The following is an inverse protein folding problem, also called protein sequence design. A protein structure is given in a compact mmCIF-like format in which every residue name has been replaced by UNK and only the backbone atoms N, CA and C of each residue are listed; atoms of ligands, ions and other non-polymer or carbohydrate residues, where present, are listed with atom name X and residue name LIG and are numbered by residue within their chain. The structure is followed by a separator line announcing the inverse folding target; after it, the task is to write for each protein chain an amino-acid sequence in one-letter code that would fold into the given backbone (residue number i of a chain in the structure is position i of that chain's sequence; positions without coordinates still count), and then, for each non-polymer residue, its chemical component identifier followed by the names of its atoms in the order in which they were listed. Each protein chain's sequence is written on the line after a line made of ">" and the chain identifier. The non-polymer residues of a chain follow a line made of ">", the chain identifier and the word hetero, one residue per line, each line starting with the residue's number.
data_IF_783448786055
#
_entry.id   IF_783448786055
#
_cell.length_a   1.000
_cell.length_b   1.000
_cell.length_c   1.000
_cell.angle_alpha   90.00
_cell.angle_beta   90.00
_cell.angle_gamma   90.00
#
_symmetry.space_group_name_H-M   'P 1'
#
loop_
_entity.id
_entity.type
_entity.pdbx_description
1 polymer ?
#
# COMPACT_ATOMS: atom_id res chain seq x y z
N UNK A 1 -27.90 1.46 1.72
CA UNK A 1 -27.70 0.65 1.24
C UNK A 1 -25.81 0.67 1.31
N UNK A 2 -25.12 -0.42 2.02
CA UNK A 2 -23.60 -0.46 1.76
C UNK A 2 -22.94 -0.06 0.34
N UNK A 3 -22.45 1.32 0.28
CA UNK A 3 -21.42 1.49 -0.72
C UNK A 3 -20.93 -0.10 -1.61
N UNK A 4 -20.47 -0.35 -2.41
CA UNK A 4 -19.91 -0.41 -2.87
C UNK A 4 -18.77 -0.61 -3.13
N UNK A 5 -17.50 -1.75 -2.22
CA UNK A 5 -16.54 -1.54 -2.02
C UNK A 5 -15.85 -1.43 -3.75
N UNK A 6 -14.79 -0.01 -4.05
CA UNK A 6 -14.11 -0.34 -5.45
C UNK A 6 -12.69 -0.23 -5.47
N UNK A 7 -12.20 -1.22 -6.22
CA UNK A 7 -10.52 -1.89 -5.71
C UNK A 7 -9.96 -1.38 -6.89
N UNK A 8 -8.83 -0.46 -6.82
CA UNK A 8 -8.26 -0.67 -8.26
C UNK A 8 -6.65 -1.23 -8.41
N UNK A 9 -6.54 -2.37 -9.21
CA UNK A 9 -5.61 -3.35 -9.54
C UNK A 9 -4.88 -2.96 -11.11
N UNK A 10 -3.83 -3.73 -11.16
CA UNK A 10 -3.14 -3.74 -12.39
C UNK A 10 -2.62 -4.85 -13.32
N UNK A 11 -3.02 -5.26 -14.33
CA UNK A 11 -2.71 -6.28 -14.87
C UNK A 11 -1.42 -6.88 -14.60
N UNK A 12 -0.73 -8.40 -14.87
CA UNK A 12 0.61 -8.73 -15.17
C UNK A 12 1.51 -8.82 -15.81
N UNK A 13 1.24 -7.57 -17.37
CA UNK A 13 1.34 -7.95 -18.40
C UNK A 13 2.72 -7.91 -18.45
N UNK A 14 3.36 -7.00 -17.78
CA UNK A 14 4.84 -6.54 -17.92
C UNK A 14 5.28 -6.65 -16.42
N UNK A 15 4.66 -8.05 -15.86
CA UNK A 15 5.35 -8.29 -14.33
C UNK A 15 6.59 -9.31 -14.41
N UNK A 16 7.79 -8.67 -13.82
CA UNK A 16 8.69 -9.57 -13.85
C UNK A 16 9.35 -8.93 -12.20
N UNK A 17 10.50 -9.95 -12.27
CA UNK A 17 11.57 -9.51 -11.09
C UNK A 17 13.18 -8.85 -11.98
N UNK A 18 12.80 -7.71 -12.30
CA UNK A 18 13.83 -7.28 -12.94
C UNK A 18 15.09 -6.59 -12.02
N UNK A 19 14.79 -5.93 -10.76
CA UNK A 19 15.39 -5.51 -9.93
C UNK A 19 14.98 -6.07 -8.35
N UNK A 20 15.79 -6.10 -7.52
CA UNK A 20 15.91 -6.24 -5.85
C UNK A 20 15.93 -5.21 -4.85
N UNK A 21 14.77 -4.76 -4.91
CA UNK A 21 14.67 -3.79 -3.91
C UNK A 21 13.93 -4.19 -2.30
N UNK A 22 13.81 -5.25 -2.10
CA UNK A 22 13.46 -6.09 -1.16
C UNK A 22 14.16 -7.44 -0.57
N UNK A 23 13.84 -8.26 0.37
CA UNK A 23 14.42 -9.17 0.84
C UNK A 23 13.63 -10.58 0.18
N UNK A 24 12.66 -9.88 -0.38
CA UNK A 24 11.55 -11.32 -1.32
C UNK A 24 12.65 -11.53 -2.56
N UNK A 25 12.45 -10.31 -3.67
CA UNK A 25 13.35 -10.41 -4.44
C UNK A 25 14.38 -11.07 -4.96
N UNK A 26 14.43 -12.01 -5.64
CA UNK A 26 15.49 -12.89 -6.79
C UNK A 26 15.89 -12.64 -7.94
N UNK A 27 15.79 -12.10 -8.51
CA UNK A 27 16.55 -12.14 -10.34
C UNK A 27 16.85 -13.86 -10.90
N UNK A 28 17.75 -14.38 -9.75
CA UNK A 28 17.58 -15.65 -9.60
C UNK A 28 16.69 -16.55 -9.78
N UNK A 29 15.45 -16.33 -9.49
CA UNK A 29 13.75 -16.77 -9.33
C UNK A 29 13.23 -16.38 -10.18
N UNK A 30 12.94 -15.97 -10.81
CA UNK A 30 12.05 -15.13 -11.59
C UNK A 30 10.35 -15.76 -12.01
N UNK A 31 9.89 -14.83 -12.24
CA UNK A 31 8.12 -15.38 -12.16
C UNK A 31 8.01 -16.02 -13.52
N UNK A 32 7.16 -16.79 -13.59
CA UNK A 32 6.17 -17.54 -14.39
C UNK A 32 5.31 -16.33 -14.99
N UNK A 33 5.50 -15.94 -16.13
CA UNK A 33 4.06 -15.06 -16.67
C UNK A 33 2.62 -15.62 -16.71
N UNK A 34 2.57 -16.98 -17.56
CA UNK A 34 1.28 -17.57 -17.39
C UNK A 34 0.99 -17.41 -16.29
N UNK A 35 1.62 -18.43 -14.99
CA UNK A 35 0.96 -18.51 -13.84
C UNK A 35 0.99 -17.25 -13.24
N UNK A 36 1.79 -15.97 -13.26
CA UNK A 36 1.25 -14.54 -12.38
C UNK A 36 -0.08 -14.27 -13.00
N UNK A 37 -0.44 -14.08 -14.37
CA UNK A 37 -1.87 -13.91 -15.13
C UNK A 37 -2.64 -14.44 -14.48
N UNK A 38 -2.76 -16.14 -14.62
CA UNK A 38 -3.70 -16.78 -14.10
C UNK A 38 -3.82 -16.40 -12.17
N UNK A 39 -3.00 -16.16 -11.61
CA UNK A 39 -2.62 -15.86 -10.26
C UNK A 39 -3.97 -14.98 -9.92
N UNK A 40 -3.31 -13.54 -10.59
CA UNK A 40 -4.18 -12.24 -10.86
C UNK A 40 -5.57 -12.71 -10.98
N UNK A 41 -5.89 -13.33 -12.19
CA UNK A 41 -6.98 -13.44 -12.75
C UNK A 41 -7.74 -14.40 -11.28
N UNK A 42 -7.17 -15.14 -10.81
CA UNK A 42 -7.78 -15.90 -9.67
C UNK A 42 -8.31 -14.68 -8.81
N UNK A 43 -7.45 -13.66 -7.85
CA UNK A 43 -7.39 -12.68 -7.09
C UNK A 43 -8.67 -11.86 -7.34
N UNK A 44 -8.34 -11.02 -8.58
CA UNK A 44 -9.37 -10.53 -9.25
C UNK A 44 -11.09 -10.98 -9.15
N UNK A 45 -11.27 -12.36 -9.24
CA UNK A 45 -12.63 -13.24 -9.63
C UNK A 45 -13.04 -13.37 -7.66
N UNK A 46 -12.32 -13.76 -6.80
CA UNK A 46 -12.53 -13.73 -5.83
C UNK A 46 -12.89 -12.04 -5.12
N UNK A 47 -12.01 -11.03 -5.28
CA UNK A 47 -12.84 -9.71 -4.48
C UNK A 47 -14.09 -9.19 -5.34
N UNK A 48 -14.15 -9.83 -6.97
CA UNK A 48 -15.78 -9.48 -7.30
C UNK A 48 -16.71 -10.57 -6.91
N UNK A 49 -16.36 -11.49 -6.66
CA UNK A 49 -17.18 -12.47 -5.80
C UNK A 49 -17.31 -12.29 -3.97
N UNK A 50 -16.42 -11.69 -3.64
CA UNK A 50 -17.06 -10.94 -2.62
C UNK A 50 -17.57 -9.85 -2.51
N UNK A 51 -17.70 -9.25 -3.92
CA UNK A 51 -19.14 -7.80 -3.89
C UNK A 51 -18.00 -6.59 -4.20
N UNK A 52 -17.00 -6.31 -4.44
CA UNK A 52 -15.91 -5.46 -4.69
C UNK A 52 -15.89 -5.11 -6.47
N UNK A 53 -16.53 -3.68 -6.77
CA UNK A 53 -16.10 -3.14 -8.21
C UNK A 53 -14.52 -3.52 -8.34
N UNK A 54 -14.06 -4.18 -8.97
CA UNK A 54 -12.47 -4.02 -9.84
C UNK A 54 -12.28 -3.46 -10.42
N UNK A 55 -11.33 -2.53 -11.19
CA UNK A 55 -11.11 -1.40 -11.93
C UNK A 55 -9.79 -1.01 -12.11
N UNK A 56 -9.18 -1.58 -13.21
CA UNK A 56 -8.26 -1.76 -13.54
C UNK A 56 -7.68 -0.30 -14.72
N UNK A 57 -6.45 -0.44 -14.10
CA UNK A 57 -5.18 0.61 -14.42
C UNK A 57 -4.75 -0.05 -15.99
N UNK A 58 -3.73 0.93 -17.25
CA UNK A 58 -3.61 0.12 -17.91
C UNK A 58 -1.84 -0.48 -17.61
N UNK A 59 -1.48 -1.59 -17.80
CA UNK A 59 -0.29 -1.85 -17.72
C UNK A 59 1.02 -0.81 -18.17
N UNK A 60 2.21 -0.56 -18.06
CA UNK A 60 3.08 0.63 -18.65
C UNK A 60 4.15 -0.80 -18.95
N UNK A 61 5.15 -0.81 -19.98
CA UNK A 61 6.68 -2.08 -20.06
C UNK A 61 7.46 -1.59 -19.41
N UNK A 62 8.37 -1.73 -18.80
CA UNK A 62 9.44 -1.46 -18.27
C UNK A 62 8.81 -0.95 -16.35
N UNK A 63 7.77 -1.05 -16.13
CA UNK A 63 7.15 -0.84 -14.75
C UNK A 63 6.81 -2.08 -14.40
N UNK A 64 7.63 -3.39 -13.78
CA UNK A 64 6.97 -4.48 -13.45
C UNK A 64 5.87 -4.34 -12.42
N UNK A 65 6.44 -3.90 -11.55
CA UNK A 65 6.12 -3.29 -10.13
C UNK A 65 4.81 -2.52 -10.31
N UNK A 66 4.34 -2.00 -11.21
CA UNK A 66 3.17 -0.85 -11.32
C UNK A 66 1.72 -2.39 -11.07
N UNK A 67 1.83 -3.64 -11.16
CA UNK A 67 0.83 -4.35 -10.34
C UNK A 67 0.50 -4.11 -8.99
N UNK A 68 1.58 -3.84 -8.22
CA UNK A 68 1.38 -3.48 -6.46
C UNK A 68 0.88 -2.14 -6.49
N UNK A 69 -0.74 -1.82 -7.27
CA UNK A 69 -1.61 -0.51 -6.94
C UNK A 69 -1.74 -0.09 -5.25
N UNK A 70 -1.72 -0.80 -4.21
CA UNK A 70 -1.56 -0.83 -2.80
C UNK A 70 -0.87 0.55 -2.89
N UNK A 71 0.91 0.44 -3.83
CA UNK A 71 1.37 1.57 -2.84
C UNK A 71 1.15 2.88 -4.30
N UNK A 72 0.38 2.75 -4.81
CA UNK A 72 0.05 3.44 -5.95
C UNK A 72 -0.49 5.03 -5.08
N UNK A 73 -1.25 5.19 -3.82
CA UNK A 73 -1.75 6.25 -3.00
C UNK A 73 -2.44 5.77 -1.88
N UNK A 74 -2.64 7.18 -1.00
CA UNK A 74 -3.62 6.54 0.11
C UNK A 74 -4.96 6.98 -0.21
N UNK A 75 -5.65 6.47 0.02
CA UNK A 75 -7.20 7.72 -0.19
C UNK A 75 -7.98 7.68 0.88
N UNK A 76 -8.64 8.85 0.68
CA UNK A 76 -8.72 9.37 2.43
C UNK A 76 -10.13 10.24 1.79
N UNK A 77 -11.56 9.59 1.65
CA UNK A 77 -12.56 10.78 0.68
C UNK A 77 -12.44 10.85 -0.31
N UNK A 78 -12.09 11.68 -1.30
CA UNK A 78 -11.82 12.05 -2.61
C UNK A 78 -10.79 12.18 -2.97
N UNK A 79 -9.52 12.71 -1.69
CA UNK A 79 -8.11 13.10 -2.15
C UNK A 79 -7.25 11.40 -2.12
N UNK A 80 -6.84 11.78 -2.91
CA UNK A 80 -5.38 10.53 -3.37
C UNK A 80 -4.47 11.24 -3.46
N UNK A 81 -3.20 11.29 -1.99
CA UNK A 81 -1.88 10.93 -1.58
C UNK A 81 -1.25 10.37 -2.59
N UNK A 82 -0.49 10.77 -3.84
CA UNK A 82 -0.11 9.68 -4.48
C UNK A 82 1.58 9.76 -3.77
N UNK A 83 1.92 8.36 -3.70
CA UNK A 83 3.43 7.64 -3.74
C UNK A 83 4.29 8.36 -4.24
N UNK A 84 5.57 8.65 -3.30
CA UNK A 84 6.95 9.14 -3.02
C UNK A 84 8.01 8.10 -3.10
N UNK A 85 7.88 7.15 -3.69
CA UNK A 85 8.64 6.24 -4.11
C UNK A 85 10.50 6.28 -3.41
N UNK A 86 10.64 5.27 -2.82
CA UNK A 86 12.10 5.75 -2.17
C UNK A 86 13.36 4.95 -3.15
N UNK A 87 12.98 4.09 -3.67
CA UNK A 87 13.73 3.66 -4.77
C UNK A 87 13.52 3.81 -6.46
N UNK A 88 14.30 4.72 -7.56
CA UNK A 88 14.33 5.05 -8.24
C UNK A 88 13.44 3.96 -9.37
N UNK A 89 13.56 2.79 -9.19
CA UNK A 89 12.96 2.16 -10.17
C UNK A 89 11.57 2.38 -10.31
N UNK A 90 10.87 2.57 -9.06
CA UNK A 90 9.67 2.36 -8.73
C UNK A 90 8.77 4.13 -9.01
N UNK A 91 10.00 5.42 -8.68
CA UNK A 91 9.50 6.93 -9.00
C UNK A 91 9.18 7.07 -10.23
N UNK A 92 9.02 5.93 -11.19
CA UNK A 92 8.71 6.14 -12.46
C UNK A 92 6.92 5.63 -12.94
N UNK A 93 6.40 5.32 -11.60
CA UNK A 93 4.78 4.65 -11.68
C UNK A 93 4.17 5.85 -11.11
N UNK A 94 4.88 6.91 -10.48
CA UNK A 94 4.05 8.10 -9.79
C UNK A 94 3.39 9.18 -11.16
N UNK A 95 3.97 8.72 -12.18
CA UNK A 95 2.95 9.65 -13.13
C UNK A 95 1.91 9.12 -13.68
N UNK A 96 2.27 7.54 -13.92
CA UNK A 96 0.74 6.90 -13.94
C UNK A 96 -0.65 6.94 -13.09
N UNK A 97 0.48 7.04 -11.45
CA UNK A 97 -0.88 7.05 -10.69
C UNK A 97 -1.16 7.73 -10.30
N UNK A 98 -0.76 9.08 -10.91
CA UNK A 98 -1.51 10.74 -10.22
C UNK A 98 -2.45 10.75 -11.95
N UNK A 99 -1.58 10.41 -13.48
CA UNK A 99 -2.98 10.30 -14.29
C UNK A 99 -3.89 9.02 -13.63
N UNK A 100 -4.17 8.50 -13.62
CA UNK A 100 -5.24 7.62 -13.39
C UNK A 100 -6.11 7.75 -12.09
N UNK A 101 -5.58 8.50 -10.64
CA UNK A 101 -6.11 8.98 -10.05
C UNK A 101 -7.20 10.12 -10.39
N UNK A 102 -6.20 11.25 -11.17
CA UNK A 102 -6.87 12.40 -11.62
C UNK A 102 -8.40 12.23 -13.00
N UNK A 103 -7.75 11.39 -13.51
CA UNK A 103 -8.88 11.20 -14.70
C UNK A 103 -10.12 10.07 -13.98
N UNK A 104 -9.95 9.95 -13.16
CA UNK A 104 -10.79 8.90 -12.02
C UNK A 104 -11.53 10.02 -11.28
N UNK A 105 -10.94 11.30 -11.22
CA UNK A 105 -11.86 12.90 -10.26
C UNK A 105 -11.47 12.68 -8.89
N UNK A 106 -10.17 12.07 -8.66
CA UNK A 106 -9.76 12.64 -7.41
C UNK A 106 -8.57 13.57 -7.13
N UNK A 107 -9.22 14.10 -5.80
CA UNK A 107 -8.13 15.75 -5.57
C UNK A 107 -6.97 15.04 -6.16
N UNK A 108 -5.98 14.70 -6.96
CA UNK A 108 -4.39 14.46 -6.07
C UNK A 108 -3.77 15.03 -5.60
N UNK A 109 -3.24 14.79 -4.33
CA UNK A 109 -1.81 15.35 -3.70
C UNK A 109 -0.98 14.36 -4.08
N UNK A 110 0.04 15.63 -3.22
CA UNK A 110 1.42 14.40 -3.62
C UNK A 110 2.35 14.59 -2.23
N UNK A 111 3.05 13.79 -1.87
CA UNK A 111 3.58 13.84 -0.76
C UNK A 111 4.59 14.90 -0.52
N UNK A 112 4.58 15.88 0.66
CA UNK A 112 5.55 16.69 0.93
C UNK A 112 7.32 16.56 0.36
N UNK A 113 7.32 17.85 -0.18
CA UNK A 113 8.83 17.22 -0.95
C UNK A 113 10.14 16.54 0.05
N UNK A 114 11.15 16.06 -0.15
CA UNK A 114 12.39 15.54 0.43
C UNK A 114 11.93 14.37 1.55
N UNK A 115 10.80 13.62 1.81
CA UNK A 115 10.39 12.92 2.02
C UNK A 115 9.95 11.55 1.34
N UNK A 116 10.13 10.31 1.73
CA UNK A 116 9.44 8.79 1.33
C UNK A 116 8.11 8.80 1.95
N UNK A 117 7.17 8.31 1.10
CA UNK A 117 6.01 7.75 1.63
C UNK A 117 5.02 6.62 0.13
N UNK A 118 5.17 5.52 0.85
CA UNK A 118 4.34 4.47 -0.02
C UNK A 118 3.20 3.81 0.04
N UNK A 119 2.18 5.01 -0.19
CA UNK A 119 0.53 5.09 0.01
C UNK A 119 0.12 4.36 0.95
N UNK A 120 -1.21 3.29 0.51
CA UNK A 120 -2.01 2.47 1.29
C UNK A 120 -0.93 1.12 2.22
N UNK A 121 0.37 0.70 0.86
CA UNK A 121 1.02 -0.05 1.38
C UNK A 121 1.86 -0.17 2.48
N UNK A 122 2.07 1.24 2.86
CA UNK A 122 2.29 1.64 4.15
C UNK A 122 1.70 2.62 5.52
N UNK A 123 0.30 2.77 4.67
CA UNK A 123 -0.38 3.13 6.01
C UNK A 123 -2.09 3.07 5.37
N UNK A 124 -2.57 2.48 6.75
CA UNK A 124 -3.74 1.76 6.82
C UNK A 124 -4.62 2.21 7.80
N UNK A 125 -5.57 2.63 7.35
CA UNK A 125 -6.78 3.14 8.42
C UNK A 125 -7.05 1.73 9.28
N UNK A 126 -7.47 2.12 10.63
CA UNK A 126 -8.14 0.82 11.64
C UNK A 126 -9.00 1.73 12.22
N UNK A 127 -10.55 1.87 12.00
CA UNK A 127 -11.45 3.25 12.56
C UNK A 127 -10.73 4.34 12.00
N UNK A 128 -11.01 6.00 12.78
CA UNK A 128 -10.04 6.84 12.71
C UNK A 128 -9.00 6.89 12.22
N UNK A 129 -8.26 5.97 12.82
CA UNK A 129 -6.52 6.01 13.26
C UNK A 129 -6.03 5.64 12.01
N UNK A 130 -4.97 6.57 11.07
CA UNK A 130 -4.05 6.09 10.43
C UNK A 130 -2.84 5.37 10.87
N UNK A 131 -2.73 4.34 10.87
CA UNK A 131 -1.70 2.93 11.53
C UNK A 131 -0.19 3.71 10.13
N UNK A 132 0.94 3.96 10.57
CA UNK A 132 1.59 4.40 9.30
C UNK A 132 3.09 3.72 9.82
N UNK A 133 3.78 2.73 8.50
CA UNK A 133 4.94 1.85 8.71
C UNK A 133 6.04 2.96 8.28
N UNK A 134 6.83 2.94 9.70
CA UNK A 134 8.22 3.67 8.30
C UNK A 134 9.76 3.10 8.48
N UNK A 135 10.49 3.48 7.77
CA UNK A 135 12.20 3.74 8.15
C UNK A 135 12.64 2.50 7.04
N UNK A 136 11.57 1.53 5.93
CA UNK A 136 12.57 0.70 5.27
C UNK A 136 11.87 1.56 4.18
N UNK A 137 10.87 1.75 3.65
CA UNK A 137 10.12 2.93 2.71
C UNK A 137 10.03 3.88 3.09
N UNK A 138 8.88 4.09 3.93
CA UNK A 138 8.10 5.59 3.98
C UNK A 138 9.13 6.47 5.26
N UNK A 139 9.13 7.41 5.18
CA UNK A 139 9.55 8.38 6.17
C UNK A 139 8.29 8.84 7.56
N UNK A 140 9.03 8.60 8.80
CA UNK A 140 7.91 9.14 9.78
C UNK A 140 7.80 10.56 9.64
N UNK A 141 8.77 11.52 9.20
CA UNK A 141 8.30 12.87 8.90
C UNK A 141 7.18 12.95 7.78
N UNK A 142 6.66 12.01 6.73
CA UNK A 142 5.80 11.98 5.43
C UNK A 142 4.52 11.82 6.32
N UNK A 143 4.77 11.08 7.41
CA UNK A 143 3.55 10.20 7.85
C UNK A 143 2.77 11.81 8.64
N UNK A 144 3.33 12.67 9.15
CA UNK A 144 2.51 13.50 9.85
C UNK A 144 2.45 14.46 9.01
N UNK A 145 2.81 14.71 7.99
CA UNK A 145 2.43 15.81 6.77
C UNK A 145 1.33 15.70 6.21
N UNK A 146 1.36 13.84 5.99
CA UNK A 146 -0.01 13.54 5.23
C UNK A 146 -1.29 13.62 6.65
N UNK A 147 -0.95 13.12 7.65
CA UNK A 147 -2.09 13.45 9.23
C UNK A 147 -2.43 15.17 8.78
N UNK A 148 -1.87 15.95 8.67
CA UNK A 148 -1.92 16.79 8.90
C UNK A 148 -3.11 17.95 7.63
N UNK A 149 -1.97 17.49 6.38
CA UNK A 149 -3.26 17.32 5.18
C UNK A 149 -4.49 17.04 5.05
N UNK A 150 -4.60 15.45 5.59
CA UNK A 150 -5.82 14.86 5.79
C UNK A 150 -6.64 15.50 6.75
N UNK A 151 -6.26 16.00 7.30
CA UNK A 151 -6.85 16.50 9.35
C UNK A 151 -6.96 14.78 10.12
N UNK A 152 -6.34 13.93 9.70
CA UNK A 152 -6.42 12.58 10.63
C UNK A 152 -5.41 12.36 11.73
N UNK A 153 -5.89 11.64 12.63
CA UNK A 153 -4.79 10.78 13.54
C UNK A 153 -3.77 10.26 12.81
N UNK A 154 -2.32 10.37 13.30
CA UNK A 154 -1.34 9.42 12.55
C UNK A 154 -0.58 8.58 13.85
N UNK A 155 -0.85 7.29 13.88
CA UNK A 155 0.43 6.32 14.34
C UNK A 155 1.56 6.01 13.91
N UNK A 156 2.56 6.35 13.98
CA UNK A 156 3.74 5.74 13.44
C UNK A 156 4.08 4.59 13.94
N UNK A 157 4.21 3.66 12.91
CA UNK A 157 4.80 2.20 13.71
C UNK A 157 5.78 1.85 12.78
N UNK A 158 7.44 1.38 13.60
CA UNK A 158 8.65 1.29 13.51
C UNK A 158 8.75 -0.65 12.57
N UNK A 159 8.84 -0.28 11.26
CA UNK A 159 9.12 -1.68 10.42
C UNK A 159 10.95 -1.82 11.19
N UNK A 160 10.76 -3.26 12.06
CA UNK A 160 12.08 -3.67 12.45
C UNK A 160 13.04 -4.77 11.29
N UNK A 161 11.94 -5.61 10.79
CA UNK A 161 12.39 -6.88 10.18
C UNK A 161 12.41 -6.41 8.46
N UNK A 162 13.14 -6.77 7.59
CA UNK A 162 13.23 -6.75 6.64
C UNK A 162 12.55 -7.17 5.27
N UNK A 163 12.07 -8.28 5.97
CA UNK A 163 10.94 -9.07 5.27
C UNK A 163 9.43 -8.95 5.13
N UNK A 164 9.46 -7.54 5.80
CA UNK A 164 8.71 -7.22 6.46
C UNK A 164 8.46 -5.01 6.40
N UNK A 165 8.92 -4.75 4.73
CA UNK A 165 8.90 -3.74 4.35
C UNK A 165 8.24 -2.71 4.21
N UNK A 166 7.02 -3.33 3.90
CA UNK A 166 5.91 -2.45 4.02
C UNK A 166 4.77 -2.87 5.26
N UNK A 167 3.93 -1.95 5.77
CA UNK A 167 2.94 -1.86 6.94
C UNK A 167 2.16 -3.10 6.39
N UNK A 168 1.17 -3.57 5.18
CA UNK A 168 0.36 -3.90 4.86
C UNK A 168 1.36 -5.59 5.11
N UNK A 169 2.21 -6.05 4.58
CA UNK A 169 2.88 -7.24 5.00
C UNK A 169 3.03 -7.73 6.32
N UNK A 170 2.86 -6.73 7.39
CA UNK A 170 2.59 -7.48 8.36
C UNK A 170 1.39 -7.06 9.71
N UNK A 171 0.81 -6.10 8.56
CA UNK A 171 -0.34 -5.32 10.04
C UNK A 171 -1.87 -5.48 8.49
N UNK A 172 -3.00 -5.81 9.18
CA UNK A 172 -3.99 -5.83 8.58
C UNK A 172 -5.57 -5.45 9.22
N UNK A 173 -5.80 -4.34 9.39
CA UNK A 173 -7.16 -4.01 9.43
C UNK A 173 -8.09 -4.95 8.68
N UNK A 174 -9.08 -5.00 9.78
CA UNK A 174 -10.44 -5.98 9.31
C UNK A 174 -11.81 -5.53 9.52
N UNK A 175 -11.71 -4.40 10.58
CA UNK A 175 -12.91 -3.69 11.22
C UNK A 175 -12.62 -2.34 11.66
N UNK A 176 -13.74 -1.90 11.94
CA UNK A 176 -13.04 -0.20 12.67
C UNK A 176 -12.30 -0.47 14.02
N UNK A 177 -12.45 -1.62 14.60
CA UNK A 177 -11.78 -2.30 16.24
C UNK A 177 -10.94 -3.21 16.16
N UNK A 178 -10.49 -4.10 14.89
CA UNK A 178 -10.27 -5.51 14.37
C UNK A 178 -9.03 -5.47 13.62
N UNK A 179 -8.14 -5.64 14.09
CA UNK A 179 -6.41 -5.71 13.02
C UNK A 179 -5.88 -7.28 13.18
N UNK A 180 -5.60 -8.17 12.29
CA UNK A 180 -4.55 -9.17 12.60
C UNK A 180 -3.08 -8.32 12.04
N UNK A 181 -2.07 -9.21 12.62
CA UNK A 181 -0.89 -8.21 12.32
C UNK A 181 0.41 -9.45 12.98
N UNK A 182 1.74 -9.02 12.59
CA UNK A 182 2.46 -10.22 12.84
C UNK A 182 3.32 -9.28 14.09
N UNK A 183 3.85 -9.49 15.24
CA UNK A 183 4.28 -8.60 16.20
C UNK A 183 5.77 -8.54 16.00
N UNK A 184 6.22 -9.31 15.64
CA UNK A 184 7.99 -9.60 15.87
C UNK A 184 8.50 -8.36 14.64
N UNK A 185 7.38 -8.12 13.28
CA UNK A 185 7.64 -7.24 12.40
C UNK A 185 7.97 -5.60 13.22
N UNK A 186 7.35 -5.30 14.34
CA UNK A 186 7.59 -4.20 14.80
C UNK A 186 8.35 -3.95 15.88
N UNK A 187 8.37 -2.88 16.68
CA UNK A 187 9.44 -2.61 17.40
C UNK A 187 8.39 -2.07 19.32
N UNK A 188 9.34 -2.26 20.10
CA UNK A 188 7.96 -2.51 21.81
C UNK A 188 7.54 -1.19 21.54
N UNK A 189 7.42 -0.22 20.92
CA UNK A 189 6.54 1.19 20.78
C UNK A 189 4.96 0.44 19.94
N UNK A 190 5.62 0.45 18.92
CA UNK A 190 4.63 -0.25 17.26
C UNK A 190 3.63 -1.35 18.08
N UNK A 191 4.12 -2.20 18.52
CA UNK A 191 3.51 -3.26 19.87
C UNK A 191 2.31 -2.96 20.80
N UNK A 192 2.91 -1.42 21.65
CA UNK A 192 2.28 -0.76 22.84
C UNK A 192 1.41 -0.51 22.08
N UNK A 193 1.66 0.65 20.98
CA UNK A 193 0.94 1.87 20.64
C UNK A 193 -0.76 0.94 19.76
N UNK A 194 -0.28 -0.53 19.03
CA UNK A 194 -1.06 -1.24 18.40
C UNK A 194 -2.06 -1.56 19.99
N UNK A 195 -1.68 -2.46 20.71
CA UNK A 195 -2.53 -3.07 21.68
C UNK A 195 -3.61 -2.00 22.50
N UNK A 196 -3.40 -0.94 22.58
CA UNK A 196 -3.65 0.19 23.36
C UNK A 196 -4.53 0.72 22.82
N UNK A 197 -4.53 1.02 21.11
CA UNK A 197 -5.61 1.33 20.44
C UNK A 197 -6.31 0.97 19.90
N UNK A 198 -5.89 -0.14 19.06
CA UNK A 198 -6.88 -1.10 18.49
C UNK A 198 -7.38 -2.80 19.53
N UNK A 199 -8.85 -2.64 19.66
CA UNK A 199 -9.29 -3.04 20.70
C UNK A 199 -8.70 -4.93 20.71
N UNK A 200 -9.24 -5.78 19.21
CA UNK A 200 -9.35 -7.25 18.82
C UNK A 200 -7.84 -6.55 18.13
N UNK A 201 -6.92 -7.49 18.49
CA UNK A 201 -5.53 -7.77 17.87
C UNK A 201 -5.03 -9.12 17.67
N UNK A 202 -5.54 -9.75 16.47
CA UNK A 202 -4.93 -11.15 16.46
C UNK A 202 -3.57 -11.25 15.85
N UNK A 203 -2.57 -11.60 16.66
CA UNK A 203 -1.40 -12.14 16.42
C UNK A 203 -1.24 -13.37 16.22
#
# INVERSE_FOLDING_TARGET
>A
MSARARILMCPPDYYGIEYEINAWMSRSRPSDPRRARQQWQGLRKQLEAAGAEVVCMEPAPGLPDLVFTANAALIYGRTAVVSRFRHAVRQRETPFDERWFGEDGFDVQSAPEGVYFEGAGDALFCGDTLFAGYRIRSDARGHQAIGALLGVRVIPLELVDPYYYHLDTCFCPLTDDTAIYYPAALDDYGRRALAEIVPNLIS
#
